data_IF_102612217317
#
_entry.id   IF_102612217317
#
_cell.length_a   1.000
_cell.length_b   1.000
_cell.length_c   1.000
_cell.angle_alpha   90.00
_cell.angle_beta   90.00
_cell.angle_gamma   90.00
#
_symmetry.space_group_name_H-M   'P 1'
#
loop_
_entity.id
_entity.type
_entity.pdbx_description
1 polymer ?
#
# COMPACT_ATOMS: atom_id res chain seq x y z
N UNK A 1 -8.94 23.44 -6.67
CA UNK A 1 -10.96 23.00 -7.27
C UNK A 1 -11.15 23.82 -7.59
N UNK A 2 -12.64 23.39 -8.81
CA UNK A 2 -13.29 24.10 -9.41
C UNK A 2 -14.86 24.52 -9.45
N UNK A 3 -15.16 25.34 -9.95
CA UNK A 3 -16.87 25.57 -9.56
C UNK A 3 -17.61 25.33 -10.87
N UNK A 4 -18.57 24.21 -11.13
CA UNK A 4 -19.64 23.89 -11.99
C UNK A 4 -20.75 24.15 -12.15
N UNK A 5 -21.26 24.80 -13.25
CA UNK A 5 -22.63 25.85 -13.50
C UNK A 5 -23.12 24.87 -14.19
N UNK A 6 -24.62 24.84 -14.13
CA UNK A 6 -25.09 23.39 -15.51
C UNK A 6 -26.55 23.15 -14.55
N UNK A 7 -27.49 22.75 -15.52
CA UNK A 7 -28.45 22.40 -14.99
C UNK A 7 -28.65 21.20 -13.59
N UNK A 8 -29.47 21.23 -12.75
CA UNK A 8 -29.93 20.49 -11.63
C UNK A 8 -29.70 18.97 -12.11
N UNK A 9 -30.26 18.79 -13.24
CA UNK A 9 -29.95 17.12 -13.91
C UNK A 9 -28.67 16.91 -13.83
N UNK A 10 -27.92 17.79 -14.70
CA UNK A 10 -26.85 17.53 -15.32
C UNK A 10 -25.86 17.31 -14.11
N UNK A 11 -25.92 18.22 -13.40
CA UNK A 11 -25.04 18.34 -12.00
C UNK A 11 -25.34 17.23 -11.34
N UNK A 12 -26.64 16.78 -11.06
CA UNK A 12 -26.71 15.83 -10.15
C UNK A 12 -26.04 14.28 -10.90
N UNK A 13 -25.68 13.95 -11.90
CA UNK A 13 -24.67 13.22 -12.00
C UNK A 13 -23.22 13.44 -12.61
N UNK A 14 -22.96 14.29 -11.89
CA UNK A 14 -21.80 14.78 -12.24
C UNK A 14 -20.63 14.61 -11.12
N UNK A 15 -19.77 13.47 -10.59
CA UNK A 15 -18.98 13.41 -9.66
C UNK A 15 -17.56 14.17 -9.74
N UNK A 16 -16.88 13.92 -10.92
CA UNK A 16 -15.96 14.92 -11.23
C UNK A 16 -15.48 15.03 -12.44
N UNK A 17 -14.72 15.80 -12.55
CA UNK A 17 -13.86 16.71 -13.93
C UNK A 17 -13.13 16.16 -14.58
N UNK A 18 -12.65 15.88 -15.45
CA UNK A 18 -11.71 15.50 -16.08
C UNK A 18 -10.60 16.48 -16.33
N UNK A 19 -9.48 16.45 -16.93
CA UNK A 19 -8.05 17.21 -17.74
C UNK A 19 -8.11 16.72 -18.46
N UNK A 20 -7.68 17.42 -19.78
CA UNK A 20 -7.39 16.54 -21.10
C UNK A 20 -5.85 15.98 -20.85
N UNK A 21 -5.74 14.75 -21.75
CA UNK A 21 -4.37 14.06 -21.45
C UNK A 21 -3.22 14.62 -21.29
N UNK A 22 -2.42 14.07 -20.53
CA UNK A 22 -0.92 15.01 -20.50
C UNK A 22 -0.47 13.80 -20.20
N UNK A 23 0.98 13.88 -21.04
CA UNK A 23 2.12 12.90 -21.71
C UNK A 23 3.30 13.25 -20.84
N UNK A 24 3.16 12.60 -20.01
CA UNK A 24 5.38 13.08 -19.03
C UNK A 24 5.86 12.10 -18.70
N UNK A 25 6.67 11.83 -19.56
CA UNK A 25 7.53 10.44 -19.32
C UNK A 25 8.92 11.34 -18.79
N UNK A 26 9.72 10.31 -17.97
CA UNK A 26 11.43 10.49 -17.52
C UNK A 26 11.40 11.91 -16.51
N UNK A 27 10.78 12.46 -15.99
CA UNK A 27 10.76 13.99 -15.70
C UNK A 27 11.92 13.53 -14.25
N UNK A 28 12.90 14.05 -14.10
CA UNK A 28 13.63 13.61 -12.46
C UNK A 28 13.43 15.19 -11.83
N UNK A 29 12.97 16.31 -12.32
CA UNK A 29 12.22 17.18 -11.25
C UNK A 29 10.97 17.36 -11.49
N UNK A 30 10.51 18.13 -10.06
CA UNK A 30 9.63 19.00 -9.96
C UNK A 30 8.75 19.60 -11.48
N UNK A 31 7.70 19.06 -11.72
CA UNK A 31 7.03 19.78 -13.15
C UNK A 31 5.42 20.22 -12.86
N UNK A 32 5.59 21.82 -13.21
CA UNK A 32 3.94 22.47 -12.83
C UNK A 32 3.81 22.59 -14.69
N UNK A 33 2.19 22.52 -14.63
CA UNK A 33 2.07 22.83 -15.61
C UNK A 33 0.51 22.80 -15.28
N UNK A 34 0.04 23.96 -16.71
CA UNK A 34 -1.41 24.53 -16.62
C UNK A 34 -1.95 23.68 -17.43
N UNK A 35 -3.13 22.98 -17.11
CA UNK A 35 -3.62 21.34 -17.91
C UNK A 35 -5.32 22.60 -18.24
N UNK A 36 -5.91 22.61 -19.32
CA UNK A 36 -7.42 22.40 -19.73
C UNK A 36 -8.06 21.35 -18.60
N UNK A 37 -9.21 21.88 -18.85
CA UNK A 37 -10.31 20.83 -18.24
C UNK A 37 -10.86 20.29 -19.32
N UNK A 38 -11.51 18.77 -19.37
CA UNK A 38 -12.85 18.38 -20.34
C UNK A 38 -13.90 19.06 -20.61
N UNK A 39 -13.98 19.42 -21.81
CA UNK A 39 -15.34 20.30 -21.92
C UNK A 39 -16.78 19.51 -21.53
N UNK A 40 -17.25 19.67 -20.96
CA UNK A 40 -18.73 18.65 -20.59
C UNK A 40 -20.05 19.83 -21.45
N UNK A 41 -20.66 18.74 -22.27
CA UNK A 41 -22.02 19.75 -23.00
C UNK A 41 -22.70 19.81 -21.68
N UNK A 42 -23.59 21.27 -21.94
CA UNK A 42 -24.45 21.60 -20.85
C UNK A 42 -23.58 22.43 -19.07
N UNK A 43 -22.60 22.11 -19.30
CA UNK A 43 -21.85 22.48 -18.22
C UNK A 43 -20.69 24.25 -18.53
N UNK A 44 -20.96 24.55 -17.12
CA UNK A 44 -19.63 25.76 -17.26
C UNK A 44 -18.67 25.59 -16.13
N UNK A 45 -17.36 25.16 -16.21
CA UNK A 45 -16.60 25.18 -15.12
C UNK A 45 -15.74 26.67 -15.08
N UNK A 46 -15.43 26.66 -13.76
CA UNK A 46 -14.98 28.10 -13.47
C UNK A 46 -13.89 28.12 -12.27
N UNK A 47 -12.22 27.63 -12.63
CA UNK A 47 -11.50 28.11 -13.34
C UNK A 47 -11.80 27.18 -14.88
N UNK A 48 -11.60 26.99 -16.36
CA UNK A 48 -11.49 25.76 -17.06
C UNK A 48 -10.24 25.25 -16.63
N UNK A 49 -9.22 25.42 -16.12
CA UNK A 49 -7.55 25.32 -16.35
C UNK A 49 -7.68 24.78 -15.17
N UNK A 50 -6.74 24.21 -15.23
CA UNK A 50 -6.09 24.02 -13.31
C UNK A 50 -4.28 24.06 -13.82
N UNK A 51 -3.69 23.65 -12.44
CA UNK A 51 -2.53 23.66 -12.66
C UNK A 51 -2.06 22.63 -11.65
N UNK A 52 -1.04 21.62 -12.24
CA UNK A 52 -0.74 19.94 -12.00
C UNK A 52 0.73 20.57 -11.04
N UNK A 53 0.82 19.70 -10.06
CA UNK A 53 2.45 19.56 -9.94
C UNK A 53 2.96 18.37 -9.89
N UNK A 54 3.68 17.82 -10.47
CA UNK A 54 4.50 16.24 -10.34
C UNK A 54 5.74 16.35 -9.40
N UNK A 55 5.95 15.64 -8.64
CA UNK A 55 6.69 15.65 -7.78
C UNK A 55 7.86 14.37 -7.69
N UNK A 56 8.90 14.43 -8.33
CA UNK A 56 10.06 13.28 -8.39
C UNK A 56 10.40 12.35 -7.43
N UNK A 57 10.60 11.37 -7.24
CA UNK A 57 10.78 10.30 -5.61
C UNK A 57 11.94 9.58 -6.63
N UNK A 58 12.94 9.17 -5.60
CA UNK A 58 14.13 7.99 -6.29
C UNK A 58 13.21 6.89 -4.96
N UNK A 59 12.77 5.71 -6.66
CA UNK A 59 12.55 4.78 -5.70
C UNK A 59 13.63 3.74 -5.16
N UNK A 60 13.63 3.32 -3.90
CA UNK A 60 15.12 2.67 -3.42
C UNK A 60 14.53 1.25 -2.52
N UNK A 61 15.13 -0.05 -2.71
CA UNK A 61 14.79 -1.13 -2.07
C UNK A 61 15.60 -1.03 -0.31
N UNK A 62 14.54 -1.11 0.39
CA UNK A 62 14.71 -1.22 1.87
C UNK A 62 14.30 -2.39 2.31
N UNK A 63 14.30 -3.03 3.62
CA UNK A 63 14.65 -4.01 4.46
C UNK A 63 13.93 -3.31 5.98
N UNK A 64 12.88 -3.98 6.26
CA UNK A 64 12.72 -4.42 7.82
C UNK A 64 11.99 -5.60 8.48
N UNK A 65 12.42 -5.00 9.87
CA UNK A 65 12.12 -6.86 10.39
C UNK A 65 10.96 -6.29 11.60
N UNK A 66 9.80 -8.01 11.39
CA UNK A 66 8.27 -7.51 11.39
C UNK A 66 8.27 -8.59 12.71
N UNK A 67 7.78 -8.68 13.57
CA UNK A 67 7.21 -9.73 14.42
C UNK A 67 6.16 -10.59 13.87
N UNK A 68 6.70 -11.80 13.90
CA UNK A 68 5.43 -13.07 13.29
C UNK A 68 4.77 -12.98 14.25
N UNK A 69 3.53 -13.44 14.11
CA UNK A 69 2.27 -13.19 14.85
C UNK A 69 1.40 -14.19 14.77
N UNK A 70 0.82 -14.94 15.38
CA UNK A 70 0.00 -16.60 15.33
C UNK A 70 -1.94 -15.90 14.78
N UNK A 71 -2.35 -16.46 13.86
CA UNK A 71 -3.95 -16.46 13.78
C UNK A 71 -4.26 -17.90 14.68
N UNK A 72 -5.26 -17.39 14.23
CA UNK A 72 -6.66 -19.17 14.68
C UNK A 72 -6.12 -19.78 15.66
N UNK A 73 -5.47 -19.17 16.43
CA UNK A 73 -4.66 -19.99 17.95
C UNK A 73 -5.64 -20.43 18.57
N UNK A 74 -6.04 -21.57 19.06
CA UNK A 74 -6.88 -22.19 20.22
C UNK A 74 -6.80 -21.56 21.37
N UNK A 75 -7.93 -21.37 22.07
CA UNK A 75 -7.24 -20.94 23.50
C UNK A 75 -6.90 -21.53 24.55
N UNK A 76 -6.12 -20.82 25.19
CA UNK A 76 -4.71 -21.61 26.26
C UNK A 76 -3.36 -21.99 25.77
N UNK A 77 -3.48 -21.47 24.42
CA UNK A 77 -2.38 -22.02 23.81
C UNK A 77 -1.21 -20.73 23.06
N UNK A 78 -0.15 -21.05 23.02
CA UNK A 78 0.66 -19.82 22.46
C UNK A 78 1.96 -20.42 21.49
N UNK A 79 1.84 -19.73 20.22
CA UNK A 79 3.20 -20.44 19.23
C UNK A 79 3.82 -18.77 19.57
N UNK A 80 5.46 -19.59 19.74
CA UNK A 80 6.97 -18.85 19.60
C UNK A 80 7.64 -19.32 18.48
N UNK A 81 7.84 -18.45 17.18
CA UNK A 81 8.50 -18.39 16.04
C UNK A 81 9.94 -18.07 16.45
N UNK A 82 11.11 -19.22 16.07
CA UNK A 82 12.54 -18.56 15.83
C UNK A 82 12.97 -18.37 14.43
N UNK A 83 13.15 -17.56 14.06
CA UNK A 83 13.29 -15.98 14.64
C UNK A 83 11.86 -15.31 15.27
N UNK A 84 11.82 -14.54 15.97
CA UNK A 84 10.61 -13.90 16.35
C UNK A 84 10.21 -12.90 15.53
N UNK A 85 11.02 -11.92 14.91
CA UNK A 85 10.99 -11.30 13.97
C UNK A 85 11.73 -11.23 12.54
N UNK A 86 11.10 -11.72 11.24
CA UNK A 86 11.57 -11.63 10.12
C UNK A 86 12.14 -10.82 8.99
N UNK A 87 12.75 -10.67 8.22
CA UNK A 87 12.34 -9.10 7.71
C UNK A 87 12.02 -9.36 6.19
N UNK A 88 11.26 -8.36 5.67
CA UNK A 88 10.15 -8.08 4.40
C UNK A 88 11.72 -7.04 3.54
N UNK A 89 11.69 -7.08 2.87
CA UNK A 89 12.24 -6.60 1.33
C UNK A 89 11.02 -5.99 1.08
N UNK A 90 11.20 -4.44 0.57
CA UNK A 90 10.38 -3.48 -0.58
C UNK A 90 11.13 -2.99 -0.80
N UNK A 91 10.16 -2.31 -1.76
CA UNK A 91 10.53 -0.84 -2.68
C UNK A 91 9.56 0.19 -2.41
N UNK A 92 10.13 1.13 -2.00
CA UNK A 92 9.30 2.78 -1.48
C UNK A 92 10.23 3.61 -2.04
N UNK A 93 9.45 4.83 -2.28
CA UNK A 93 10.21 6.01 -2.48
C UNK A 93 10.61 6.61 -1.09
N UNK A 94 11.87 7.20 -1.50
CA UNK A 94 13.22 7.43 -0.39
C UNK A 94 12.27 8.57 0.25
N UNK A 95 11.01 9.46 -0.08
CA UNK A 95 10.75 10.58 1.14
C UNK A 95 9.63 9.76 1.84
N UNK A 96 9.07 8.24 1.58
CA UNK A 96 8.13 7.76 2.55
C UNK A 96 8.35 6.97 3.16
N UNK A 97 9.99 6.88 3.15
CA UNK A 97 10.61 5.20 4.00
C UNK A 97 10.49 5.73 5.59
N UNK A 98 11.10 7.12 5.85
CA UNK A 98 10.52 7.80 6.69
C UNK A 98 9.34 6.97 7.91
N UNK A 99 8.81 7.20 7.08
CA UNK A 99 6.87 6.69 7.48
C UNK A 99 6.65 5.60 7.41
N UNK A 100 6.97 4.61 6.93
CA UNK A 100 7.60 3.27 6.96
C UNK A 100 7.81 2.63 8.47
N UNK A 101 6.91 1.71 9.02
CA UNK A 101 7.15 1.36 10.38
C UNK A 101 6.95 -0.28 10.49
N UNK A 102 7.17 -1.02 11.69
CA UNK A 102 7.00 -2.69 11.62
C UNK A 102 4.99 -3.01 11.68
N UNK A 103 5.06 -1.85 12.14
CA UNK A 103 3.52 -2.44 12.85
C UNK A 103 2.32 -1.93 11.25
N UNK A 104 2.54 -1.52 10.60
CA UNK A 104 2.05 -1.66 9.19
C UNK A 104 2.15 -2.56 8.28
N UNK A 105 3.16 -3.40 8.67
CA UNK A 105 3.28 -4.84 8.30
C UNK A 105 2.63 -5.77 8.90
N UNK A 106 1.81 -7.10 8.42
CA UNK A 106 2.14 -8.18 9.19
C UNK A 106 2.07 -9.10 8.71
N UNK A 107 3.19 -10.21 9.47
CA UNK A 107 3.26 -11.19 8.71
C UNK A 107 2.88 -12.48 9.75
N UNK A 108 2.20 -13.31 9.54
CA UNK A 108 1.57 -14.30 10.04
C UNK A 108 1.78 -15.82 9.65
N UNK A 109 1.76 -16.25 11.37
CA UNK A 109 1.40 -18.16 10.91
C UNK A 109 0.11 -18.01 11.11
N UNK A 110 -0.57 -19.10 10.16
CA UNK A 110 -1.87 -19.69 10.46
C UNK A 110 -2.08 -20.97 11.03
N UNK A 111 -2.94 -20.85 12.36
CA UNK A 111 -2.63 -22.54 12.97
C UNK A 111 -3.07 -23.62 12.66
N UNK A 112 -4.21 -23.09 11.45
CA UNK A 112 -5.38 -24.12 10.92
C UNK A 112 -4.11 -24.93 9.52
N UNK A 113 -3.23 -23.73 9.27
CA UNK A 113 -2.58 -24.67 8.36
C UNK A 113 -1.14 -25.55 8.84
N UNK A 114 -1.18 -25.48 9.77
CA UNK A 114 -0.46 -26.16 10.78
C UNK A 114 -1.21 -27.81 11.32
N UNK A 115 -2.31 -27.53 11.36
CA UNK A 115 -3.11 -28.77 11.52
C UNK A 115 -3.07 -29.50 10.84
N UNK A 116 -3.62 -28.89 8.95
CA UNK A 116 -3.46 -29.35 7.91
C UNK A 116 -2.17 -30.08 7.34
N UNK A 117 -0.97 -29.50 7.45
CA UNK A 117 0.48 -30.15 6.86
C UNK A 117 1.31 -29.45 8.19
N UNK A 118 0.86 -31.09 9.36
CA UNK A 118 2.05 -30.93 10.22
C UNK A 118 3.59 -30.85 9.65
N UNK A 119 4.40 -29.81 10.85
CA UNK A 119 5.82 -29.80 10.11
C UNK A 119 6.78 -29.64 11.52
N UNK A 120 7.50 -29.34 10.89
CA UNK A 120 9.09 -29.11 12.31
C UNK A 120 8.84 -27.74 11.88
N UNK A 121 8.71 -27.05 11.05
CA UNK A 121 8.81 -25.53 10.49
C UNK A 121 7.32 -25.37 9.87
N UNK A 122 6.68 -23.85 10.26
CA UNK A 122 5.90 -23.30 9.75
C UNK A 122 5.65 -22.44 8.12
N UNK A 123 5.14 -22.21 7.84
CA UNK A 123 5.08 -21.23 6.41
C UNK A 123 4.68 -20.07 7.31
N UNK A 124 5.01 -18.78 6.70
CA UNK A 124 4.52 -17.53 7.09
C UNK A 124 4.50 -16.99 5.95
N UNK A 125 3.18 -16.04 6.26
CA UNK A 125 2.87 -15.03 5.07
C UNK A 125 2.53 -13.67 5.23
N UNK A 126 3.11 -12.69 4.25
CA UNK A 126 2.93 -11.08 4.79
C UNK A 126 1.39 -11.35 4.13
N UNK A 127 0.80 -10.32 5.15
CA UNK A 127 -0.59 -10.31 4.68
C UNK A 127 -0.80 -8.75 4.61
N UNK A 128 0.12 -8.32 4.85
CA UNK A 128 -0.62 -6.32 5.24
C UNK A 128 0.52 -5.84 4.86
N UNK A 129 0.96 -4.74 4.19
CA UNK A 129 1.31 -4.13 3.79
C UNK A 129 1.19 -2.36 3.86
N UNK A 130 1.87 -1.47 4.03
CA UNK A 130 1.46 0.14 3.99
C UNK A 130 1.67 0.80 2.19
N UNK A 131 0.45 1.80 2.22
CA UNK A 131 0.34 2.26 0.76
C UNK A 131 1.99 2.56 0.49
N UNK A 132 1.96 2.80 -0.91
CA UNK A 132 3.01 3.52 -1.16
C UNK A 132 4.67 1.82 -1.52
N UNK A 133 4.22 1.04 -0.63
CA UNK A 133 5.09 0.00 -1.06
C UNK A 133 4.91 -0.70 -1.68
N UNK A 134 6.13 -1.49 -2.47
CA UNK A 134 5.84 -1.93 -3.73
C UNK A 134 6.69 -3.52 -3.76
N UNK A 135 6.32 -4.43 -4.34
CA UNK A 135 7.02 -5.99 -4.74
C UNK A 135 7.58 -6.22 -2.75
N UNK A 136 6.66 -6.14 -1.84
CA UNK A 136 7.39 -6.69 -0.56
C UNK A 136 7.44 -8.03 -0.73
N UNK A 137 8.35 -8.56 0.17
CA UNK A 137 8.62 -10.38 0.18
C UNK A 137 9.15 -10.40 1.24
N UNK A 138 8.95 -11.82 1.55
CA UNK A 138 9.69 -11.88 2.67
C UNK A 138 10.86 -12.63 2.76
N UNK A 139 11.89 -12.65 3.44
CA UNK A 139 13.20 -13.25 3.27
C UNK A 139 13.32 -14.83 3.26
N UNK A 140 12.11 -15.23 4.57
CA UNK A 140 12.32 -16.80 4.49
C UNK A 140 10.71 -16.72 4.57
N UNK A 141 10.19 -17.90 4.36
CA UNK A 141 8.79 -18.32 4.15
C UNK A 141 8.70 -19.07 4.91
N UNK A 142 9.57 -19.80 5.96
CA UNK A 142 9.34 -20.61 6.87
C UNK A 142 10.30 -20.51 8.16
N UNK A 143 9.85 -20.75 9.09
CA UNK A 143 10.62 -20.23 10.48
C UNK A 143 9.98 -21.61 11.58
N UNK A 144 11.24 -21.82 12.59
CA UNK A 144 10.86 -22.74 13.68
C UNK A 144 9.58 -22.54 14.10
N UNK A 145 9.04 -23.16 15.11
CA UNK A 145 7.80 -22.54 16.08
C UNK A 145 8.13 -23.50 17.45
N UNK A 146 7.52 -23.10 18.19
CA UNK A 146 6.99 -23.73 19.06
C UNK A 146 5.62 -23.64 20.27
N UNK A 147 4.43 -24.47 20.52
CA UNK A 147 3.57 -24.32 21.17
C UNK A 147 3.98 -24.37 22.52
N UNK A 148 3.44 -23.52 23.22
CA UNK A 148 3.24 -23.44 24.50
C UNK A 148 1.48 -23.23 25.37
N UNK A 149 1.33 -24.12 26.69
CA UNK A 149 0.23 -24.13 26.92
C UNK A 149 0.34 -22.72 27.79
N UNK A 150 -0.77 -21.70 28.07
CA UNK A 150 -0.61 -20.84 29.23
C UNK A 150 -1.38 -21.48 30.41
#
# INVERSE_FOLDING_TARGET
TVTVYGSKQTLDSLRYVKTVPINITNFNDTVVKTVALEKIKGVKIVPNIVRIGLYPDILTEETIEVPVTAVNMPEGKVLRSFPQRVTVNFIVGASMFRSISSDQFAVVVDYNELIEHPSDKCNIHLRQCPQGVRNARLQMTQVDYLIEEQ
#
